data_IF_132550647971
#
_entry.id   IF_132550647971
#
_cell.length_a   1.000
_cell.length_b   1.000
_cell.length_c   1.000
_cell.angle_alpha   90.00
_cell.angle_beta   90.00
_cell.angle_gamma   90.00
#
_symmetry.space_group_name_H-M   'P 1'
#
loop_
_entity.id
_entity.type
_entity.pdbx_description
1 polymer ?
#
# COMPACT_ATOMS: atom_id res chain seq x y z
N UNK A 1 2.76 -9.93 -11.65
CA UNK A 1 1.51 -10.86 -10.35
C UNK A 1 0.86 -9.57 -10.15
N UNK A 2 -0.73 -10.01 -10.71
CA UNK A 2 -1.75 -9.09 -9.69
C UNK A 2 -2.38 -9.85 -8.77
N UNK A 3 -2.38 -8.76 -7.74
CA UNK A 3 -3.05 -9.15 -6.21
C UNK A 3 -4.54 -8.45 -6.16
N UNK A 4 -5.26 -9.30 -5.47
CA UNK A 4 -6.53 -8.63 -4.94
C UNK A 4 -6.97 -8.96 -3.61
N UNK A 5 -7.04 -7.68 -2.99
CA UNK A 5 -7.37 -7.61 -1.65
C UNK A 5 -8.36 -7.67 -0.97
N UNK A 6 -8.83 -9.03 -0.27
CA UNK A 6 -10.63 -8.74 -0.01
C UNK A 6 -10.13 -8.53 1.55
N UNK A 7 -11.04 -7.34 2.14
CA UNK A 7 -10.79 -6.95 3.09
C UNK A 7 -12.42 -7.49 4.37
N UNK A 8 -11.92 -7.83 5.00
CA UNK A 8 -13.90 -8.19 6.35
C UNK A 8 -13.19 -7.43 7.82
N UNK A 9 -14.54 -6.86 8.43
CA UNK A 9 -13.79 -6.86 10.21
C UNK A 9 -12.70 -7.60 10.28
N UNK A 10 -11.48 -7.28 10.58
CA UNK A 10 -10.41 -8.02 11.45
C UNK A 10 -9.82 -9.28 10.65
N UNK A 11 -10.16 -9.07 9.67
CA UNK A 11 -9.68 -9.95 8.29
C UNK A 11 -9.57 -9.70 7.06
N UNK A 12 -8.31 -9.96 6.51
CA UNK A 12 -7.55 -9.48 5.27
C UNK A 12 -7.66 -10.98 4.54
N UNK A 13 -7.71 -10.89 3.26
CA UNK A 13 -7.17 -12.03 2.42
C UNK A 13 -6.06 -11.42 1.45
N UNK A 14 -5.51 -11.83 0.69
CA UNK A 14 -4.76 -11.76 -0.74
C UNK A 14 -4.77 -12.95 -1.46
N UNK A 15 -5.33 -12.79 -2.86
CA UNK A 15 -5.92 -13.79 -4.21
C UNK A 15 -4.81 -13.35 -5.12
N UNK A 16 -4.51 -13.91 -5.74
CA UNK A 16 -4.12 -13.99 -7.02
C UNK A 16 -5.38 -14.13 -7.83
N UNK A 17 -5.45 -12.63 -8.64
CA UNK A 17 -5.87 -12.09 -9.92
C UNK A 17 -5.86 -12.01 -11.47
N UNK A 18 -6.89 -11.82 -12.34
CA UNK A 18 -6.66 -11.46 -13.93
C UNK A 18 -7.53 -10.23 -14.46
N UNK A 19 -8.45 -10.05 -12.79
CA UNK A 19 -8.99 -8.30 -13.04
C UNK A 19 -7.96 -7.37 -13.44
N UNK A 20 -8.27 -6.09 -13.92
CA UNK A 20 -7.72 -5.08 -14.54
C UNK A 20 -7.21 -4.44 -13.50
N UNK A 21 -5.67 -4.25 -12.84
CA UNK A 21 -5.23 -3.39 -11.76
C UNK A 21 -6.01 -1.40 -11.60
N UNK A 22 -6.25 -1.44 -10.44
CA UNK A 22 -6.83 -0.22 -9.55
C UNK A 22 -5.96 0.54 -8.96
N UNK A 23 -4.57 -0.71 -8.88
CA UNK A 23 -3.36 1.03 -8.22
C UNK A 23 -2.30 -0.42 -8.54
N UNK A 24 -1.35 0.52 -9.37
CA UNK A 24 -0.06 0.21 -9.70
C UNK A 24 1.01 1.19 -9.21
N UNK A 25 2.14 0.32 -8.43
CA UNK A 25 3.28 0.71 -8.18
C UNK A 25 4.42 -0.07 -8.42
N UNK A 26 5.81 0.07 -8.24
CA UNK A 26 6.91 -0.86 -7.85
C UNK A 26 7.09 -1.24 -6.57
N UNK A 27 8.04 -2.27 -5.92
CA UNK A 27 8.46 -2.65 -5.39
C UNK A 27 9.15 -2.09 -4.29
N UNK A 28 9.44 -0.96 -4.58
CA UNK A 28 10.33 0.18 -3.44
C UNK A 28 9.38 0.70 -2.84
N UNK A 29 8.83 1.51 -4.00
CA UNK A 29 7.40 2.12 -3.36
C UNK A 29 6.49 1.32 -2.48
N UNK A 30 5.93 0.56 -2.58
CA UNK A 30 5.50 -0.28 -1.75
C UNK A 30 5.88 -0.99 -0.22
N UNK A 31 6.98 -1.01 -0.43
CA UNK A 31 8.08 -0.99 0.73
C UNK A 31 8.10 -0.10 1.75
N UNK A 32 8.25 1.63 1.34
CA UNK A 32 8.16 2.38 1.88
C UNK A 32 6.95 2.71 2.41
N UNK A 33 5.96 2.29 1.52
CA UNK A 33 4.19 2.38 2.16
C UNK A 33 4.61 1.42 3.47
N UNK A 34 4.65 0.22 3.35
CA UNK A 34 4.45 -0.83 4.27
C UNK A 34 5.17 -0.91 5.54
N UNK A 35 6.76 -0.06 5.27
CA UNK A 35 6.97 0.51 6.18
C UNK A 35 6.43 1.76 7.08
N UNK A 36 5.67 2.41 6.16
CA UNK A 36 5.19 3.86 7.29
C UNK A 36 5.91 4.92 7.04
N UNK A 37 6.88 5.06 6.14
CA UNK A 37 7.23 5.51 5.76
C UNK A 37 6.71 7.33 5.21
N UNK A 38 6.27 6.59 4.29
CA UNK A 38 5.12 7.35 3.25
C UNK A 38 3.66 7.03 3.33
N UNK A 39 2.77 7.73 3.21
CA UNK A 39 1.24 7.26 3.21
C UNK A 39 1.61 6.57 1.80
N UNK A 40 0.23 6.04 1.07
CA UNK A 40 -0.13 5.93 -0.64
C UNK A 40 -0.11 7.58 -0.76
N UNK A 41 -1.31 7.86 -0.35
CA UNK A 41 -1.94 9.85 -0.62
C UNK A 41 -0.49 9.86 -0.93
N UNK A 42 0.60 10.68 -0.18
CA UNK A 42 2.02 11.20 -0.02
C UNK A 42 2.85 9.96 -1.29
N UNK A 43 2.13 9.19 -1.21
CA UNK A 43 3.32 8.66 -2.83
C UNK A 43 2.45 8.65 -4.05
N UNK A 44 1.22 9.08 -4.12
CA UNK A 44 0.82 8.87 -4.97
C UNK A 44 0.61 10.70 -5.72
N UNK A 45 0.57 11.50 -4.71
CA UNK A 45 0.82 12.95 -4.71
C UNK A 45 2.41 12.98 -5.41
N UNK A 46 3.24 12.61 -5.25
CA UNK A 46 4.49 12.25 -5.50
C UNK A 46 4.53 11.55 -6.91
N UNK A 47 3.44 10.90 -7.69
CA UNK A 47 3.64 10.14 -9.06
C UNK A 47 3.83 8.91 -9.39
N UNK A 48 4.29 8.24 -7.50
CA UNK A 48 4.50 7.09 -8.05
C UNK A 48 3.96 5.72 -7.41
N UNK A 49 2.91 6.32 -7.35
CA UNK A 49 1.50 5.05 -7.61
C UNK A 49 0.16 5.90 -8.43
N UNK A 50 -0.29 4.75 -8.97
CA UNK A 50 -1.18 5.48 -10.23
C UNK A 50 -2.49 4.65 -9.62
N UNK A 51 -3.08 5.49 -9.46
CA UNK A 51 -4.65 4.89 -8.97
C UNK A 51 -5.63 6.01 -8.71
N UNK A 52 -6.70 5.38 -9.57
CA UNK A 52 -7.78 6.10 -10.71
C UNK A 52 -9.25 6.69 -9.34
N UNK A 53 -9.13 6.00 -8.15
CA UNK A 53 -10.13 5.70 -6.81
C UNK A 53 -9.60 6.50 -5.93
N UNK A 54 -9.96 7.56 -5.31
CA UNK A 54 -9.49 8.01 -3.90
C UNK A 54 -9.50 7.26 -2.75
N UNK A 55 -10.92 6.35 -3.07
CA UNK A 55 -11.40 5.53 -1.81
C UNK A 55 -10.34 4.33 -1.39
N UNK A 56 -9.58 4.05 -2.59
CA UNK A 56 -9.21 3.00 -2.77
C UNK A 56 -7.42 3.58 -1.81
N UNK A 57 -6.81 4.95 -2.41
CA UNK A 57 -5.74 5.46 -1.26
C UNK A 57 -5.92 5.66 -0.12
N UNK A 58 -7.45 6.05 0.66
CA UNK A 58 -7.80 5.48 1.84
C UNK A 58 -7.85 4.74 2.57
N UNK A 59 -7.83 3.65 1.71
CA UNK A 59 -7.71 2.35 2.35
C UNK A 59 -6.28 1.70 2.53
N UNK A 60 -5.89 2.19 1.74
CA UNK A 60 -4.12 1.78 1.74
C UNK A 60 -3.60 2.36 3.14
N UNK A 61 -3.75 3.69 2.95
CA UNK A 61 -3.52 4.08 3.77
C UNK A 61 -3.99 4.24 5.39
N UNK A 62 -5.00 3.41 5.93
CA UNK A 62 -5.62 2.28 6.86
C UNK A 62 -4.82 1.47 6.90
N UNK A 63 -4.64 0.62 5.94
CA UNK A 63 -3.82 -0.15 5.99
C UNK A 63 -2.07 -0.45 6.51
N UNK A 64 -1.41 1.17 6.23
CA UNK A 64 -0.34 0.72 6.10
C UNK A 64 -0.02 2.31 6.73
N UNK A 65 -0.65 2.52 7.90
CA UNK A 65 -0.38 3.66 8.40
C UNK A 65 0.54 4.20 8.50
N UNK A 66 1.29 5.69 8.24
CA UNK A 66 2.41 6.58 9.28
C UNK A 66 3.09 6.41 10.35
N UNK A 67 4.08 5.67 9.61
CA UNK A 67 4.78 5.21 11.43
C UNK A 67 6.41 5.70 11.33
N UNK A 68 6.67 6.49 12.39
CA UNK A 68 8.26 6.71 12.84
C UNK A 68 8.81 5.69 13.47
N UNK A 69 9.30 4.54 12.49
CA UNK A 69 10.54 3.26 12.84
C UNK A 69 11.70 3.68 12.93
N UNK A 70 11.79 3.02 13.95
CA UNK A 70 13.32 3.52 14.48
C UNK A 70 14.17 2.04 14.35
N UNK A 71 15.55 1.83 14.01
CA UNK A 71 16.11 0.73 14.23
C UNK A 71 17.23 0.62 15.27
N UNK A 72 17.01 -0.49 16.36
CA UNK A 72 17.70 0.13 17.32
C UNK A 72 18.86 -1.34 17.35
N UNK A 73 19.28 -2.25 16.82
CA UNK A 73 19.99 -2.94 16.31
C UNK A 73 20.95 -2.64 15.07
N UNK A 74 22.50 -3.18 14.97
CA UNK A 74 22.72 -2.79 13.89
C UNK A 74 24.06 -4.18 13.65
N UNK A 75 23.62 -4.90 12.60
CA UNK A 75 24.04 -6.13 12.12
C UNK A 75 25.40 -6.06 11.20
#
# INVERSE_FOLDING_TARGET
>A
HLLKLKTAPGAMEVVTTADEEEVAMNMAVFTQMYFGAFTATELWEAGLIRCGEPSKLALLDKLFPKQRNWINEYF
#
